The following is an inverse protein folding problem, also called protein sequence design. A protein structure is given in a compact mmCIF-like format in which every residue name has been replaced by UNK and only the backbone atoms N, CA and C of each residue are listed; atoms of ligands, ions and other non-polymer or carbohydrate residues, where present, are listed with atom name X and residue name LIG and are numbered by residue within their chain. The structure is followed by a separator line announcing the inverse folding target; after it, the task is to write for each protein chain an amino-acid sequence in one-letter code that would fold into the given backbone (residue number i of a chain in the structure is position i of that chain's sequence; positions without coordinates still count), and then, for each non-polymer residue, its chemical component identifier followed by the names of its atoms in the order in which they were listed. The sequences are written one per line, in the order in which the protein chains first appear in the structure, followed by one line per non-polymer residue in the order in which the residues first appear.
data_IF_727847799173
#
_entry.id   IF_727847799173
#
_cell.length_a   1.000
_cell.length_b   1.000
_cell.length_c   1.000
_cell.angle_alpha   90.00
_cell.angle_beta   90.00
_cell.angle_gamma   90.00
#
_symmetry.space_group_name_H-M   'P 1'
#
loop_
_entity.id
_entity.type
_entity.pdbx_description
1 polymer ?
#
# COMPACT_ATOMS: atom_id res chain seq x y z
N UNK A 1 34.89 -18.51 -40.09
CA UNK A 1 33.40 -17.82 -40.13
C UNK A 1 33.78 -17.10 -38.47
N UNK A 2 33.57 -15.67 -38.05
CA UNK A 2 33.68 -15.05 -37.26
C UNK A 2 32.55 -14.79 -36.84
N UNK A 3 32.00 -15.06 -35.40
CA UNK A 3 30.90 -14.53 -34.86
C UNK A 3 31.05 -12.85 -34.67
N UNK A 4 30.13 -12.08 -35.19
CA UNK A 4 29.87 -11.05 -35.41
C UNK A 4 29.68 -10.00 -34.10
N UNK A 5 30.54 -9.77 -33.64
CA UNK A 5 30.39 -8.74 -32.19
C UNK A 5 29.42 -7.16 -32.36
N UNK A 6 27.98 -7.31 -32.00
CA UNK A 6 26.97 -6.54 -32.00
C UNK A 6 26.93 -5.89 -30.62
N UNK A 7 27.76 -6.01 -29.78
CA UNK A 7 27.65 -5.60 -28.43
C UNK A 7 28.83 -4.15 -28.27
N UNK A 8 29.64 -3.97 -28.86
CA UNK A 8 30.49 -2.74 -28.78
C UNK A 8 30.15 -1.66 -29.40
N UNK A 9 28.75 -1.20 -29.96
CA UNK A 9 28.56 0.11 -30.42
C UNK A 9 27.61 0.79 -30.35
N UNK A 10 27.16 0.73 -28.41
CA UNK A 10 25.52 0.99 -28.19
C UNK A 10 26.15 1.84 -27.04
N UNK A 11 27.62 1.65 -26.36
CA UNK A 11 27.55 2.77 -25.36
C UNK A 11 28.36 3.66 -25.18
N UNK A 12 28.77 4.22 -26.67
CA UNK A 12 29.87 5.96 -26.41
C UNK A 12 28.98 6.86 -26.84
N UNK A 13 27.48 7.05 -27.24
CA UNK A 13 26.89 8.09 -27.80
C UNK A 13 25.72 8.76 -27.10
N UNK A 14 25.75 7.95 -25.73
CA UNK A 14 23.79 8.52 -25.40
C UNK A 14 24.51 9.33 -23.46
N UNK A 15 25.59 9.89 -24.12
CA UNK A 15 25.75 11.03 -22.73
C UNK A 15 26.24 12.53 -23.45
N UNK A 16 24.81 13.06 -23.91
CA UNK A 16 23.98 14.02 -24.07
C UNK A 16 22.81 14.53 -24.76
N UNK A 17 21.75 14.13 -23.66
CA UNK A 17 19.91 14.85 -23.73
C UNK A 17 19.65 15.10 -22.32
N UNK A 18 20.04 16.30 -22.00
CA UNK A 18 19.56 16.49 -21.32
C UNK A 18 17.55 16.57 -21.48
N UNK A 19 16.97 15.69 -21.11
CA UNK A 19 15.63 15.84 -21.28
C UNK A 19 15.39 16.15 -19.11
N UNK A 20 14.81 17.00 -19.18
CA UNK A 20 14.47 17.63 -17.61
C UNK A 20 13.18 16.76 -17.61
N UNK A 21 13.37 15.78 -16.99
CA UNK A 21 12.22 15.09 -16.46
C UNK A 21 13.00 15.87 -14.91
N UNK A 22 11.52 16.15 -13.75
CA UNK A 22 11.61 16.63 -12.53
C UNK A 22 11.87 15.36 -12.01
N UNK A 23 13.61 14.82 -12.20
CA UNK A 23 13.71 13.75 -11.33
C UNK A 23 14.98 14.10 -10.08
N UNK A 24 15.26 13.67 -9.10
CA UNK A 24 16.17 13.66 -7.80
C UNK A 24 17.12 12.99 -8.62
N UNK A 25 18.07 15.01 -8.76
CA UNK A 25 19.62 14.51 -9.00
C UNK A 25 20.19 13.51 -8.41
N UNK A 26 20.70 12.23 -8.57
CA UNK A 26 21.52 11.18 -7.75
C UNK A 26 22.80 12.12 -7.47
N UNK A 27 23.28 12.24 -6.23
CA UNK A 27 24.52 13.08 -6.41
C UNK A 27 25.84 11.82 -6.57
N UNK A 28 26.90 12.04 -7.44
CA UNK A 28 28.07 11.20 -7.77
C UNK A 28 28.84 10.38 -6.37
N UNK A 29 28.71 9.69 -6.19
CA UNK A 29 29.31 9.36 -5.09
C UNK A 29 28.15 8.57 -3.91
N UNK A 30 27.06 8.05 -3.72
CA UNK A 30 26.38 7.96 -3.30
C UNK A 30 25.84 6.41 -3.29
N UNK A 31 26.00 5.03 -2.63
CA UNK A 31 25.87 4.23 -3.19
C UNK A 31 24.04 4.02 -3.16
N UNK A 32 23.22 3.27 -4.50
CA UNK A 32 21.79 3.24 -4.17
C UNK A 32 21.69 2.38 -3.01
N UNK A 33 20.99 3.05 -2.04
CA UNK A 33 20.09 2.46 -1.01
C UNK A 33 18.56 2.05 -1.20
N UNK A 34 17.82 1.19 -1.00
CA UNK A 34 16.47 1.00 -0.88
C UNK A 34 15.74 2.23 0.03
N UNK A 35 16.77 2.03 1.50
CA UNK A 35 16.11 2.74 2.81
C UNK A 35 16.29 3.83 2.77
N UNK A 36 16.73 4.67 1.24
CA UNK A 36 16.73 6.12 1.17
C UNK A 36 15.58 6.68 -0.37
N UNK A 37 14.65 5.57 -0.33
CA UNK A 37 13.80 5.63 -1.12
C UNK A 37 12.10 5.62 -0.44
N UNK A 38 11.18 6.28 -0.98
CA UNK A 38 9.90 5.58 -0.28
C UNK A 38 9.28 4.67 -0.53
N UNK A 39 8.89 3.92 0.59
CA UNK A 39 7.87 2.82 0.30
C UNK A 39 6.46 3.05 -0.54
N UNK A 40 5.58 2.01 -1.47
CA UNK A 40 4.57 1.78 -2.30
C UNK A 40 3.83 0.55 -1.67
N UNK A 41 2.75 1.49 -0.75
CA UNK A 41 2.36 -0.59 -0.46
C UNK A 41 1.44 -0.59 -2.11
N UNK A 42 0.87 -1.85 -2.21
CA UNK A 42 0.25 -2.65 -3.19
C UNK A 42 -1.15 -3.18 -2.90
N UNK A 43 -2.11 -3.10 -2.94
CA UNK A 43 -3.33 -4.18 -2.42
C UNK A 43 -4.44 -4.33 -4.23
N UNK A 44 -4.71 -5.74 -4.10
CA UNK A 44 -5.55 -5.92 -5.22
C UNK A 44 -7.75 -5.30 -5.22
N UNK A 45 -7.77 -4.96 -6.27
CA UNK A 45 -8.83 -5.03 -6.12
C UNK A 45 -9.60 -5.67 -7.41
N UNK A 46 -10.76 -6.02 -7.82
CA UNK A 46 -11.43 -7.21 -8.46
C UNK A 46 -12.94 -5.95 -9.57
N UNK A 47 -12.73 -4.81 -8.21
CA UNK A 47 -13.67 -3.74 -8.81
C UNK A 47 -14.03 -2.29 -8.32
N UNK A 48 -12.84 -1.34 -9.13
CA UNK A 48 -12.25 -0.03 -9.24
C UNK A 48 -13.49 1.19 -8.22
N UNK A 49 -14.81 0.70 -8.49
CA UNK A 49 -15.62 1.84 -8.07
C UNK A 49 -15.88 1.54 -6.61
N UNK A 50 -15.92 0.05 -6.36
CA UNK A 50 -16.52 -0.28 -4.67
C UNK A 50 -14.94 -0.52 -4.20
N UNK A 51 -13.63 -0.19 -4.60
CA UNK A 51 -12.45 0.25 -4.08
C UNK A 51 -12.25 1.12 -3.83
N UNK A 52 -12.91 2.61 -4.59
CA UNK A 52 -12.67 3.77 -4.81
C UNK A 52 -13.67 4.18 -3.20
N UNK A 53 -14.95 3.72 -3.33
CA UNK A 53 -15.65 3.86 -2.71
C UNK A 53 -15.25 3.72 -0.85
N UNK A 54 -14.62 2.80 -0.92
CA UNK A 54 -14.06 1.79 0.42
C UNK A 54 -12.99 2.89 1.00
N UNK A 55 -11.66 3.12 -0.03
CA UNK A 55 -10.58 3.49 0.19
C UNK A 55 -10.53 5.22 0.63
N UNK A 56 -11.27 5.66 -0.72
CA UNK A 56 -11.32 7.11 -0.42
C UNK A 56 -12.69 7.74 0.91
N UNK A 57 -13.89 7.13 0.56
CA UNK A 57 -15.10 7.32 1.04
C UNK A 57 -15.04 6.87 2.41
N UNK A 58 -14.92 5.20 3.00
CA UNK A 58 -14.88 4.99 4.27
C UNK A 58 -13.86 5.45 4.68
N UNK A 59 -12.44 4.50 4.05
CA UNK A 59 -11.04 4.97 5.14
C UNK A 59 -10.21 6.37 4.54
N UNK A 60 -11.25 7.50 4.06
CA UNK A 60 -11.13 8.88 3.82
C UNK A 60 -9.12 8.87 3.57
N UNK A 61 -9.14 8.06 2.55
CA UNK A 61 -8.00 8.18 1.36
C UNK A 61 -7.98 9.01 0.69
N UNK A 62 -6.95 10.15 0.36
CA UNK A 62 -7.07 11.13 -0.48
C UNK A 62 -6.50 10.22 -1.95
N UNK A 63 -7.87 10.18 -2.88
CA UNK A 63 -7.39 9.57 -4.51
C UNK A 63 -6.32 10.80 -4.74
N UNK A 64 -5.53 10.66 -5.64
CA UNK A 64 -4.12 10.97 -6.28
C UNK A 64 -4.78 10.96 -7.57
N UNK A 65 -5.32 9.73 -8.12
CA UNK A 65 -4.81 9.50 -9.58
C UNK A 65 -5.54 8.22 -10.10
N UNK A 66 -6.46 8.28 -11.37
CA UNK A 66 -7.05 6.80 -11.64
C UNK A 66 -6.73 6.87 -12.99
N UNK A 67 -5.44 5.51 -12.91
CA UNK A 67 -4.62 4.74 -14.05
C UNK A 67 -5.70 3.60 -14.48
N UNK A 68 -7.22 3.88 -15.11
CA UNK A 68 -7.54 3.06 -15.67
C UNK A 68 -6.75 2.38 -16.45
N UNK A 69 -6.91 1.32 -17.04
CA UNK A 69 -7.40 -0.04 -16.15
C UNK A 69 -6.44 -0.82 -15.45
N UNK A 70 -5.47 0.36 -15.18
CA UNK A 70 -4.88 -1.09 -14.39
C UNK A 70 -4.44 -0.69 -12.55
N UNK A 71 -4.72 0.73 -12.29
CA UNK A 71 -4.89 0.76 -10.76
C UNK A 71 -5.63 2.32 -10.21
N UNK A 72 -5.79 2.43 -9.42
CA UNK A 72 -6.45 3.74 -8.59
C UNK A 72 -5.11 4.01 -7.59
N UNK A 73 -4.47 5.19 -7.71
CA UNK A 73 -3.54 5.74 -6.84
C UNK A 73 -3.84 6.68 -5.40
N UNK A 74 -4.02 6.37 -4.19
CA UNK A 74 -3.36 6.89 -3.02
C UNK A 74 -2.67 7.46 -2.44
N UNK A 75 -3.18 8.59 -1.41
CA UNK A 75 -2.32 9.05 -0.57
C UNK A 75 -1.93 8.65 0.69
N UNK A 76 -1.42 7.73 1.33
CA UNK A 76 -1.96 7.02 2.45
C UNK A 76 -0.81 8.52 3.56
N UNK A 77 -1.17 9.24 3.81
CA UNK A 77 -0.02 10.04 4.55
C UNK A 77 1.11 10.03 4.03
N UNK A 78 1.89 10.57 3.00
CA UNK A 78 2.84 10.61 2.14
C UNK A 78 3.02 9.37 1.87
N UNK A 79 2.46 7.79 2.18
CA UNK A 79 2.95 7.07 1.36
C UNK A 79 1.87 6.65 0.26
N UNK A 80 2.71 6.44 -1.12
CA UNK A 80 2.13 6.10 -1.86
C UNK A 80 1.09 4.66 -1.73
N UNK A 81 -0.30 4.18 -2.04
CA UNK A 81 -0.98 3.26 -2.14
C UNK A 81 -1.58 2.75 -3.45
N UNK A 82 -0.96 1.63 -3.87
CA UNK A 82 -1.81 1.32 -5.25
C UNK A 82 -2.33 0.50 -5.28
N UNK A 83 -4.10 0.64 -5.43
CA UNK A 83 -4.91 -0.48 -5.80
C UNK A 83 -5.17 -1.05 -6.77
N UNK A 84 -4.40 -2.24 -7.41
CA UNK A 84 -4.31 -2.25 -8.36
C UNK A 84 -5.48 -3.29 -8.97
N UNK A 85 -6.17 -3.11 -9.96
CA UNK A 85 -7.21 -3.48 -10.66
C UNK A 85 -6.80 -4.80 -11.55
N UNK A 86 -7.57 -6.03 -10.64
CA UNK A 86 -7.15 -7.70 -11.42
C UNK A 86 -8.23 -8.26 -11.72
N UNK A 87 -8.54 -8.67 -12.50
CA UNK A 87 -9.65 -9.81 -12.37
C UNK A 87 -10.57 -10.77 -11.57
N UNK A 88 -9.83 -11.20 -10.71
CA UNK A 88 -9.61 -11.72 -9.88
C UNK A 88 -9.04 -11.37 -8.64
N UNK A 89 -9.42 -11.68 -7.12
CA UNK A 89 -8.55 -11.10 -5.94
C UNK A 89 -8.66 -12.64 -5.53
N UNK A 90 -7.40 -13.09 -5.13
CA UNK A 90 -7.13 -13.90 -3.53
C UNK A 90 -6.65 -13.34 -2.78
N UNK A 91 -7.39 -13.07 -1.48
CA UNK A 91 -6.95 -12.58 -0.67
C UNK A 91 -5.76 -13.73 0.35
N UNK A 92 -4.80 -12.89 0.43
CA UNK A 92 -3.79 -13.50 1.46
C UNK A 92 -4.69 -14.46 2.74
N UNK A 93 -4.08 -14.65 3.51
CA UNK A 93 -4.12 -15.45 4.88
C UNK A 93 -3.56 -14.85 5.58
N UNK A 94 -3.24 -13.26 5.72
CA UNK A 94 -2.58 -12.48 6.33
C UNK A 94 -2.79 -11.05 5.96
N UNK A 95 -2.27 -9.97 7.00
CA UNK A 95 -2.34 -8.70 6.88
C UNK A 95 -1.60 -8.00 5.53
N UNK A 96 -2.30 -7.58 4.71
CA UNK A 96 -1.48 -6.98 3.56
C UNK A 96 -1.09 -5.44 3.85
N UNK A 97 -1.86 -4.84 4.37
CA UNK A 97 -2.07 -3.67 4.54
C UNK A 97 -2.14 -2.87 5.92
N UNK A 98 -1.65 -1.80 7.45
CA UNK A 98 -1.88 -1.53 7.98
C UNK A 98 -1.80 -0.37 8.26
N UNK A 99 -2.70 0.71 9.40
CA UNK A 99 -2.00 1.64 9.60
C UNK A 99 -1.38 1.78 11.09
N UNK A 100 -0.45 2.58 11.74
CA UNK A 100 -0.75 2.93 13.19
C UNK A 100 -0.89 4.03 13.80
N UNK A 101 -1.89 3.55 14.43
CA UNK A 101 -2.38 4.87 15.07
C UNK A 101 -2.24 5.37 16.38
N UNK A 102 -1.99 6.63 16.99
CA UNK A 102 -1.97 6.87 18.30
C UNK A 102 -3.15 6.39 19.02
N UNK A 103 -4.31 6.29 18.75
CA UNK A 103 -5.26 5.67 19.41
C UNK A 103 -6.43 4.45 18.80
N UNK A 104 -6.24 3.32 19.12
CA UNK A 104 -6.35 2.50 17.93
C UNK A 104 -8.17 2.47 18.64
N UNK A 105 -8.65 2.76 19.83
CA UNK A 105 -9.62 2.42 20.26
C UNK A 105 -10.71 3.80 19.69
N UNK A 106 -10.07 4.57 19.56
CA UNK A 106 -10.86 5.86 18.95
C UNK A 106 -11.55 5.60 17.67
N UNK A 107 -10.07 5.29 16.52
CA UNK A 107 -9.63 5.05 15.53
C UNK A 107 -10.68 3.47 14.83
N UNK A 108 -10.82 2.42 16.12
CA UNK A 108 -12.15 1.33 15.75
C UNK A 108 -13.35 1.82 15.71
N UNK A 109 -13.84 2.84 16.58
CA UNK A 109 -15.29 3.32 16.82
C UNK A 109 -15.46 4.12 15.57
N UNK A 110 -14.55 5.17 15.12
CA UNK A 110 -14.86 5.48 13.83
C UNK A 110 -14.73 5.11 12.64
N UNK A 111 -14.03 3.97 12.59
CA UNK A 111 -14.09 3.25 11.57
C UNK A 111 -15.50 2.48 11.58
N UNK A 112 -15.92 1.88 12.61
CA UNK A 112 -17.04 1.12 13.18
C UNK A 112 -18.14 1.95 12.60
N UNK A 113 -18.13 3.18 13.05
CA UNK A 113 -19.47 4.21 12.48
C UNK A 113 -19.22 4.48 11.69
N UNK A 114 -18.27 4.42 10.31
CA UNK A 114 -18.32 4.55 8.74
C UNK A 114 -18.55 3.16 8.68
N UNK A 115 -19.19 1.81 9.48
CA UNK A 115 -19.76 0.84 8.66
C UNK A 115 -18.96 -0.41 8.70
N UNK A 116 -17.17 -0.15 8.96
CA UNK A 116 -16.58 -1.22 8.82
C UNK A 116 -16.73 -2.15 10.20
N UNK A 117 -16.27 -3.16 9.71
CA UNK A 117 -16.81 -4.57 10.69
C UNK A 117 -14.84 -5.37 11.05
N UNK A 118 -15.47 -5.47 12.26
CA UNK A 118 -13.87 -5.92 12.80
C UNK A 118 -13.90 -7.32 12.86
N UNK A 119 -12.73 -7.96 12.53
CA UNK A 119 -12.38 -9.83 12.82
C UNK A 119 -12.20 -10.01 13.63
N UNK A 120 -13.21 -11.36 13.77
CA UNK A 120 -13.42 -11.64 15.22
C UNK A 120 -12.10 -13.21 14.93
N UNK A 121 -10.94 -13.79 15.78
CA UNK A 121 -10.37 -15.01 15.34
C UNK A 121 -10.71 -15.78 16.57
N UNK A 122 -10.97 -16.87 16.42
CA UNK A 122 -10.85 -18.12 17.24
C UNK A 122 -9.63 -18.03 18.53
N UNK A 123 -9.31 -18.04 19.37
CA UNK A 123 -8.45 -17.90 20.32
C UNK A 123 -7.80 -16.98 20.54
N UNK A 124 -8.51 -15.51 20.24
CA UNK A 124 -7.92 -14.27 20.89
C UNK A 124 -8.57 -13.67 21.06
N UNK A 125 -8.09 -13.09 22.55
CA UNK A 125 -9.11 -12.72 23.28
C UNK A 125 -9.02 -10.86 22.92
N UNK A 126 -10.09 -10.66 22.04
CA UNK A 126 -10.34 -9.47 21.31
C UNK A 126 -11.64 -8.66 22.38
N UNK A 127 -11.14 -7.24 22.63
CA UNK A 127 -12.63 -6.52 23.67
C UNK A 127 -13.98 -6.44 22.56
N UNK A 128 -14.56 -5.55 22.84
CA UNK A 128 -16.39 -5.57 22.53
C UNK A 128 -16.17 -5.00 20.95
N UNK A 129 -14.97 -4.29 20.39
CA UNK A 129 -14.42 -3.56 19.29
C UNK A 129 -13.83 -4.32 18.56
N UNK A 130 -13.31 -5.18 19.15
CA UNK A 130 -12.33 -6.63 18.06
C UNK A 130 -11.32 -6.44 18.03
N UNK A 131 -10.45 -5.33 19.31
CA UNK A 131 -9.03 -4.96 19.39
C UNK A 131 -8.33 -6.47 20.58
N UNK A 132 -7.31 -6.78 19.98
CA UNK A 132 -6.42 -7.80 20.42
C UNK A 132 -5.28 -6.98 21.35
N UNK A 133 -4.86 -7.19 22.10
CA UNK A 133 -3.38 -6.92 22.96
C UNK A 133 -2.74 -7.79 23.28
N UNK A 134 -1.57 -7.55 22.62
CA UNK A 134 -0.58 -8.66 22.64
C UNK A 134 0.34 -8.74 23.85
N UNK A 135 1.11 -9.99 24.34
CA UNK A 135 1.70 -9.93 25.36
C UNK A 135 2.94 -8.71 25.60
N UNK A 136 3.36 -8.25 24.67
CA UNK A 136 4.39 -7.00 24.42
C UNK A 136 3.70 -5.68 25.00
N UNK A 137 2.55 -5.60 24.92
CA UNK A 137 1.96 -4.36 25.26
C UNK A 137 1.22 -3.30 23.86
N UNK A 138 1.35 -4.01 22.38
CA UNK A 138 1.05 -3.65 21.21
C UNK A 138 -0.68 -4.07 20.90
N UNK A 139 -1.56 -3.80 20.62
CA UNK A 139 -2.56 -3.57 20.08
C UNK A 139 -3.15 -3.51 18.55
N UNK A 140 -3.93 -4.73 17.97
CA UNK A 140 -4.09 -4.59 16.75
C UNK A 140 -5.56 -4.95 16.48
N UNK A 141 -6.33 -4.78 15.36
CA UNK A 141 -7.34 -4.76 15.19
C UNK A 141 -7.60 -4.87 13.66
N UNK A 142 -8.22 -5.91 13.28
CA UNK A 142 -8.42 -6.47 12.10
C UNK A 142 -9.46 -6.42 11.21
N UNK A 143 -9.28 -6.01 10.16
CA UNK A 143 -10.98 -5.78 9.15
C UNK A 143 -10.33 -6.09 7.70
N UNK A 144 -11.61 -6.45 6.92
CA UNK A 144 -11.41 -6.65 5.66
C UNK A 144 -12.15 -5.65 4.46
N UNK A 145 -11.39 -5.23 3.90
CA UNK A 145 -11.89 -3.89 2.21
C UNK A 145 -12.95 -5.23 1.52
N UNK A 146 -13.53 -4.50 0.52
CA UNK A 146 -14.44 -5.27 0.09
C UNK A 146 -14.09 -6.40 -0.83
N UNK A 147 -12.79 -6.55 -1.32
CA UNK A 147 -11.99 -8.04 -2.29
C UNK A 147 -11.76 -9.12 -1.03
N UNK A 148 -12.01 -8.61 0.28
CA UNK A 148 -11.28 -10.08 1.24
C UNK A 148 -9.80 -9.60 1.90
N UNK A 149 -9.31 -8.13 1.22
CA UNK A 149 -7.65 -8.57 1.54
C UNK A 149 -7.89 -7.83 3.64
N UNK A 150 -6.96 -8.74 4.14
CA UNK A 150 -6.80 -8.32 5.38
C UNK A 150 -5.79 -7.39 5.78
N UNK A 151 -6.62 -5.84 6.40
CA UNK A 151 -6.24 -4.70 6.82
C UNK A 151 -6.58 -4.73 8.39
N UNK A 152 -5.41 -3.84 8.81
CA UNK A 152 -5.73 -3.47 9.99
C UNK A 152 -5.27 -1.95 10.86
N UNK A 153 -5.95 -2.35 12.10
CA UNK A 153 -5.18 -0.88 12.79
C UNK A 153 -4.01 -1.27 13.59
N UNK A 154 -2.89 -0.75 14.01
CA UNK A 154 -1.62 -1.60 15.06
C UNK A 154 -1.64 0.36 15.85
N UNK A 155 -1.27 -0.34 17.15
CA UNK A 155 -1.15 0.72 18.17
C UNK A 155 0.12 -0.06 19.21
N UNK A 156 1.33 0.95 18.67
CA UNK A 156 2.42 0.18 19.46
C UNK A 156 2.95 1.55 20.57
#
# INVERSE_FOLDING_TARGET
MKPCRIADILWRNTILATSRIQGHYWPMGKQFRLSDQSIIGFVATSDSDRAKKFYGGTLGLRLVSEEMPFALVFDAHGTMLRVTIVKKVSPAGYTVLGWQVPNIVAAAKALHEAGVRFERYAGMEQDELGIWSSPGGGKVAWFKDPDGNTLSLSQH
#
